data_IF_984406545371
#
_entry.id   IF_984406545371
#
_cell.length_a   1.000
_cell.length_b   1.000
_cell.length_c   1.000
_cell.angle_alpha   90.00
_cell.angle_beta   90.00
_cell.angle_gamma   90.00
#
_symmetry.space_group_name_H-M   'P 1'
#
loop_
_entity.id
_entity.type
_entity.pdbx_description
1 polymer ?
#
# COMPACT_ATOMS: atom_id res chain seq x y z
N UNK A 1 10.22 14.08 -13.46
CA UNK A 1 8.94 13.26 -13.93
C UNK A 1 7.49 13.81 -12.84
N UNK A 2 7.25 14.76 -14.18
CA UNK A 2 6.16 15.18 -12.88
C UNK A 2 4.69 14.84 -13.60
N UNK A 3 4.27 13.59 -12.34
CA UNK A 3 3.14 12.98 -12.42
C UNK A 3 1.69 13.90 -12.42
N UNK A 4 0.85 14.11 -12.74
CA UNK A 4 -0.53 15.04 -12.62
C UNK A 4 -1.21 14.27 -12.31
N UNK A 5 -1.91 14.48 -11.17
CA UNK A 5 -3.38 13.28 -10.47
C UNK A 5 -4.39 13.58 -11.50
N UNK A 6 -5.11 12.58 -11.98
CA UNK A 6 -6.44 12.99 -12.80
C UNK A 6 -7.64 12.93 -11.86
N UNK A 7 -8.65 13.36 -12.61
CA UNK A 7 -10.13 13.38 -12.23
C UNK A 7 -10.43 11.71 -12.72
N UNK A 8 -11.32 11.32 -11.77
CA UNK A 8 -11.80 9.90 -12.11
C UNK A 8 -13.38 9.64 -11.45
N UNK A 9 -14.40 9.17 -12.22
CA UNK A 9 -15.60 9.13 -11.96
C UNK A 9 -15.46 7.98 -11.67
N UNK A 10 -15.64 7.38 -10.26
CA UNK A 10 -16.06 6.26 -10.16
C UNK A 10 -17.62 5.92 -9.38
N UNK A 11 -18.31 4.61 -9.94
CA UNK A 11 -20.13 4.62 -10.21
C UNK A 11 -19.68 2.95 -9.01
N UNK A 12 -20.24 3.26 -8.53
CA UNK A 12 -20.65 2.12 -7.41
C UNK A 12 -21.87 1.86 -6.95
N UNK A 13 -22.34 0.74 -6.63
CA UNK A 13 -23.83 0.39 -5.72
C UNK A 13 -24.69 1.70 -5.48
N UNK A 14 -23.93 2.64 -4.51
CA UNK A 14 -24.22 4.17 -3.66
C UNK A 14 -24.42 4.55 -4.75
N UNK A 15 -24.01 4.88 -5.65
CA UNK A 15 -24.19 6.36 -6.81
C UNK A 15 -22.97 6.31 -7.42
N UNK A 16 -22.78 7.73 -7.76
CA UNK A 16 -21.34 8.14 -8.58
C UNK A 16 -20.58 9.18 -8.30
N UNK A 17 -19.26 9.43 -7.92
CA UNK A 17 -18.16 9.99 -7.03
C UNK A 17 -17.21 10.51 -8.05
N UNK A 18 -16.74 11.71 -7.50
CA UNK A 18 -15.81 12.25 -8.75
C UNK A 18 -14.68 12.28 -7.96
N UNK A 19 -13.31 12.06 -7.92
CA UNK A 19 -12.20 12.31 -7.21
C UNK A 19 -11.14 12.86 -8.34
N UNK A 20 -10.50 13.68 -7.41
CA UNK A 20 -8.68 13.80 -7.87
C UNK A 20 -8.11 13.45 -7.35
N UNK A 21 -7.08 11.85 -8.43
CA UNK A 21 -7.18 10.91 -7.87
C UNK A 21 -5.16 11.23 -8.15
N UNK A 22 -4.20 10.80 -6.94
CA UNK A 22 -3.08 9.90 -7.37
C UNK A 22 -3.03 8.93 -8.15
N UNK A 23 -3.80 8.07 -6.92
CA UNK A 23 -3.64 6.45 -6.68
C UNK A 23 -5.37 5.98 -7.10
N UNK A 24 -5.88 5.22 -7.21
CA UNK A 24 -7.16 4.29 -6.71
C UNK A 24 -5.90 2.95 -7.13
N UNK A 25 -6.41 2.53 -5.48
CA UNK A 25 -6.08 1.18 -5.57
C UNK A 25 -7.50 -0.02 -5.53
N UNK A 26 -7.77 -0.96 -6.33
CA UNK A 26 -8.92 -2.13 -5.61
C UNK A 26 -8.31 -3.33 -4.70
N UNK A 27 -8.42 -2.81 -4.00
CA UNK A 27 -7.33 -4.18 -2.71
C UNK A 27 -8.82 -5.35 -2.58
N UNK A 28 -8.54 -6.58 -2.58
CA UNK A 28 -8.89 -7.67 -2.21
C UNK A 28 -8.21 -8.68 -0.96
N UNK A 29 -7.17 -7.55 -1.02
CA UNK A 29 -5.89 -8.45 0.04
C UNK A 29 -5.42 -6.54 0.78
N UNK A 30 -5.48 -6.78 1.78
CA UNK A 30 -4.25 -5.46 3.09
C UNK A 30 -3.20 -5.07 2.25
N UNK A 31 -2.05 -5.78 1.72
CA UNK A 31 -0.99 -5.59 1.47
C UNK A 31 -1.13 -5.50 -0.43
N UNK A 32 -0.12 -4.37 -0.74
CA UNK A 32 0.66 -4.66 -1.64
C UNK A 32 2.04 -5.42 -2.08
N UNK A 33 2.51 -5.71 -1.00
CA UNK A 33 3.42 -6.34 -0.50
C UNK A 33 4.75 -5.71 0.25
N UNK A 34 5.63 -6.91 0.87
CA UNK A 34 6.46 -6.10 1.61
C UNK A 34 6.34 -5.45 3.38
N UNK A 35 4.80 -5.67 3.25
CA UNK A 35 4.35 -5.01 4.47
C UNK A 35 4.38 -3.72 4.11
N UNK A 36 3.67 -3.41 2.83
CA UNK A 36 2.89 -1.95 2.28
C UNK A 36 1.45 -2.05 2.49
N UNK A 37 1.07 -1.99 3.49
CA UNK A 37 -0.45 -2.28 3.43
C UNK A 37 -1.57 -0.80 3.36
N UNK A 38 -1.96 -1.27 2.08
CA UNK A 38 -2.74 0.13 1.20
C UNK A 38 -4.62 0.00 1.55
N UNK A 39 -4.73 -1.28 1.89
CA UNK A 39 -6.17 -1.33 2.29
C UNK A 39 -5.86 -2.34 3.85
N UNK A 40 -5.65 -1.79 5.07
CA UNK A 40 -5.39 -2.59 5.81
C UNK A 40 -6.47 -3.21 6.44
N UNK A 41 -7.70 -2.59 5.95
CA UNK A 41 -8.94 -3.47 6.60
C UNK A 41 -9.36 -4.51 5.58
N UNK A 42 -8.81 -5.16 4.01
CA UNK A 42 -9.34 -5.88 3.39
C UNK A 42 -9.32 -7.16 4.14
N UNK A 43 -10.30 -8.10 3.69
CA UNK A 43 -10.88 -9.25 4.06
C UNK A 43 -10.62 -10.33 3.28
N UNK A 44 -10.08 -11.50 2.89
CA UNK A 44 -10.30 -11.94 1.60
C UNK A 44 -11.44 -13.22 1.64
N UNK A 45 -12.33 -12.45 2.80
CA UNK A 45 -13.55 -13.58 2.81
C UNK A 45 -14.64 -12.87 3.16
N UNK A 46 -15.42 -11.99 2.92
CA UNK A 46 -16.09 -11.25 3.52
C UNK A 46 -16.97 -11.04 1.73
N UNK A 47 -16.48 -10.98 1.10
CA UNK A 47 -17.22 -10.93 -0.65
C UNK A 47 -17.14 -9.22 -0.68
N UNK A 48 -16.25 -8.48 -0.38
CA UNK A 48 -15.88 -6.52 -0.30
C UNK A 48 -14.68 -6.85 -1.00
N UNK A 49 -14.72 -5.73 -1.89
CA UNK A 49 -12.84 -5.07 -2.79
C UNK A 49 -13.15 -3.72 -1.91
N UNK A 50 -12.03 -3.32 -0.93
CA UNK A 50 -11.90 -2.03 -0.66
C UNK A 50 -10.44 -1.44 -1.47
N UNK A 51 -11.66 -0.18 -1.83
CA UNK A 51 -11.37 0.69 -2.98
C UNK A 51 -10.28 1.91 -2.24
N UNK A 52 -9.46 1.71 -2.58
CA UNK A 52 -7.98 3.05 -1.48
C UNK A 52 -7.96 4.09 -2.58
N UNK A 53 -8.19 5.38 -2.15
CA UNK A 53 -8.24 6.58 -2.97
C UNK A 53 -7.37 7.25 -2.73
N UNK A 54 -5.76 7.38 -3.42
CA UNK A 54 -5.19 8.77 -2.89
C UNK A 54 -5.05 9.61 -3.32
N UNK A 55 -5.55 10.65 -2.77
CA UNK A 55 -5.65 12.21 -2.88
C UNK A 55 -4.35 13.11 -3.37
N UNK A 56 -4.08 14.09 -4.56
CA UNK A 56 -3.45 14.79 -4.69
C UNK A 56 -2.65 15.05 -3.64
N UNK A 57 -1.56 14.69 -3.07
CA UNK A 57 -0.34 15.11 -1.73
C UNK A 57 1.29 15.81 -1.99
N UNK A 58 1.62 16.47 -1.40
CA UNK A 58 3.06 17.27 -1.43
C UNK A 58 3.96 16.24 -0.95
N UNK A 59 4.96 16.81 -1.39
CA UNK A 59 6.53 15.86 -0.72
C UNK A 59 6.32 15.77 0.86
N UNK A 60 6.07 16.94 1.49
CA UNK A 60 5.73 16.85 2.90
C UNK A 60 4.88 15.67 3.63
N UNK A 61 3.71 15.50 2.95
CA UNK A 61 2.74 14.55 2.92
C UNK A 61 3.49 12.90 2.85
N UNK A 62 4.70 13.00 2.50
CA UNK A 62 5.53 11.72 1.79
C UNK A 62 5.77 10.99 3.13
N UNK A 63 6.71 11.62 4.58
CA UNK A 63 6.69 10.91 5.65
C UNK A 63 5.55 9.94 6.28
N UNK A 64 4.61 11.19 6.53
CA UNK A 64 3.16 10.54 7.25
C UNK A 64 2.54 9.26 6.01
N UNK A 65 2.24 9.22 5.17
CA UNK A 65 1.79 8.52 4.08
C UNK A 65 3.07 7.08 4.36
N UNK A 66 4.04 7.09 4.23
CA UNK A 66 5.06 5.98 4.05
C UNK A 66 4.93 5.01 5.67
N UNK A 67 4.84 5.99 6.80
CA UNK A 67 4.37 5.83 8.14
C UNK A 67 3.32 4.97 8.24
N UNK A 68 2.62 5.78 8.11
CA UNK A 68 0.76 5.00 7.87
C UNK A 68 0.56 3.59 7.16
N UNK A 69 1.53 3.51 5.78
CA UNK A 69 1.52 2.40 4.91
C UNK A 69 1.67 1.48 5.82
N UNK A 70 3.15 1.44 6.31
CA UNK A 70 3.91 0.27 6.94
C UNK A 70 3.27 0.07 7.98
N UNK A 71 2.38 0.84 9.16
CA UNK A 71 1.76 0.58 9.96
C UNK A 71 0.60 0.23 10.25
N UNK A 72 -0.15 0.31 9.12
CA UNK A 72 -1.04 -0.62 8.70
C UNK A 72 -2.55 0.57 9.41
N UNK A 73 -2.29 1.74 9.06
CA UNK A 73 -2.74 2.67 9.51
C UNK A 73 -3.19 3.73 8.34
N UNK A 74 -3.18 3.31 6.82
CA UNK A 74 -2.77 4.32 5.97
C UNK A 74 -4.59 5.31 5.54
N UNK A 75 -5.27 4.39 5.67
CA UNK A 75 -6.84 4.66 5.90
C UNK A 75 -7.30 5.69 7.02
N UNK A 76 -6.31 5.82 7.89
CA UNK A 76 -6.38 7.14 9.07
C UNK A 76 -5.95 8.77 8.10
N UNK A 77 -5.46 8.46 6.84
CA UNK A 77 -4.63 9.78 6.05
C UNK A 77 -5.53 10.78 5.99
N UNK A 78 -5.84 11.61 5.98
CA UNK A 78 -6.56 13.20 5.39
C UNK A 78 -6.82 12.30 3.93
N UNK A 79 -5.33 12.24 3.33
CA UNK A 79 -5.42 12.63 1.75
C UNK A 79 -5.81 11.07 1.41
N UNK A 80 -6.31 10.14 2.18
CA UNK A 80 -7.15 8.75 1.82
C UNK A 80 -8.55 9.03 1.86
N UNK A 81 -9.28 8.58 0.61
CA UNK A 81 -10.36 7.99 0.97
C UNK A 81 -10.64 6.31 0.61
N UNK A 82 -11.72 5.87 1.57
CA UNK A 82 -11.64 4.55 1.27
C UNK A 82 -13.31 4.33 0.86
N UNK A 83 -13.51 3.03 0.14
CA UNK A 83 -15.20 2.80 -0.04
C UNK A 83 -14.95 1.42 0.09
N UNK A 84 -16.17 0.56 0.41
CA UNK A 84 -16.14 -0.49 0.09
C UNK A 84 -17.20 -1.74 -1.47
N UNK A 85 -17.28 -1.87 -2.04
CA UNK A 85 -17.72 -1.99 -2.94
C UNK A 85 -17.34 -4.16 -3.80
N UNK A 86 -18.41 -4.73 -4.19
CA UNK A 86 -18.53 -5.74 -5.06
C UNK A 86 -18.21 -5.58 -6.31
N UNK A 87 -19.01 -4.25 -6.55
CA UNK A 87 -18.61 -3.77 -8.47
C UNK A 87 -18.37 -2.29 -8.16
N UNK A 88 -17.03 -1.86 -9.10
CA UNK A 88 -17.01 -0.45 -9.46
C UNK A 88 -16.87 -0.53 -11.15
N UNK A 89 -17.28 0.93 -11.24
CA UNK A 89 -16.40 1.35 -12.66
C UNK A 89 -15.85 2.84 -12.49
N UNK A 90 -14.63 2.61 -13.24
CA UNK A 90 -13.99 4.13 -13.00
C UNK A 90 -14.03 4.38 -14.53
N UNK A 91 -14.34 6.04 -14.87
CA UNK A 91 -14.16 6.72 -15.56
C UNK A 91 -12.85 7.33 -15.29
N UNK A 92 -12.11 7.23 -16.60
CA UNK A 92 -10.81 8.63 -16.61
C UNK A 92 -11.14 9.22 -18.22
N UNK A 93 -10.58 10.60 -18.40
CA UNK A 93 -10.36 11.27 -19.70
C UNK A 93 -9.45 10.43 -20.22
N UNK A 94 -8.24 10.23 -20.12
CA UNK A 94 -7.97 9.46 -21.19
C UNK A 94 -7.08 7.68 -20.97
N UNK A 95 -6.72 7.32 -21.70
CA UNK A 95 -5.92 5.62 -21.59
C UNK A 95 -4.63 6.49 -20.96
N UNK A 96 -4.44 5.15 -20.10
CA UNK A 96 -3.01 5.63 -18.86
C UNK A 96 -2.55 3.93 -18.43
N UNK A 97 -1.55 4.11 -17.63
CA UNK A 97 -1.14 2.28 -16.98
C UNK A 97 -2.17 2.67 -15.98
N UNK A 98 -2.18 1.23 -15.57
CA UNK A 98 -2.47 0.19 -14.35
C UNK A 98 -1.69 -1.06 -14.33
N UNK A 99 -1.97 -1.36 -12.97
CA UNK A 99 -1.33 -2.68 -13.20
C UNK A 99 -2.22 -3.93 -12.25
N UNK A 100 -1.74 -5.00 -12.92
CA UNK A 100 -2.78 -6.23 -12.00
C UNK A 100 -1.49 -7.18 -11.02
N UNK A 101 -1.39 -6.68 -9.88
CA UNK A 101 -0.59 -7.43 -8.44
C UNK A 101 0.85 -6.95 -9.47
N UNK A 102 1.41 -6.08 -9.50
CA UNK A 102 2.77 -5.54 -9.96
C UNK A 102 2.83 -5.40 -11.52
N UNK A 103 2.28 -6.61 -12.69
CA UNK A 103 2.24 -6.16 -13.64
C UNK A 103 1.36 -4.71 -14.50
N UNK A 104 2.41 -4.40 -15.21
CA UNK A 104 1.92 -2.99 -15.69
C UNK A 104 1.27 -3.40 -17.03
N UNK A 105 -0.17 -2.75 -17.07
CA UNK A 105 -1.02 -2.94 -18.18
C UNK A 105 -1.49 -1.65 -18.92
N UNK A 106 -1.37 -1.00 -19.88
CA UNK A 106 -2.52 -0.39 -20.91
C UNK A 106 -3.84 -0.21 -20.40
N UNK A 107 -4.56 0.15 -20.05
CA UNK A 107 -6.21 0.64 -19.69
C UNK A 107 -6.46 1.27 -20.28
N UNK A 108 -8.13 1.31 -20.42
CA UNK A 108 -8.63 2.42 -21.36
C UNK A 108 -9.09 3.19 -20.16
N UNK A 109 -10.50 3.79 -20.83
CA UNK A 109 -10.69 5.11 -20.26
C UNK A 109 -11.80 4.55 -19.02
N UNK A 110 -12.82 3.68 -19.70
CA UNK A 110 -13.32 2.70 -18.84
C UNK A 110 -12.89 1.48 -18.26
N UNK A 111 -12.63 1.48 -17.33
CA UNK A 111 -12.26 0.17 -16.52
C UNK A 111 -13.52 -0.62 -15.70
N UNK A 112 -13.56 -1.31 -15.17
CA UNK A 112 -14.57 -2.33 -14.51
C UNK A 112 -14.09 -3.20 -13.82
N UNK A 113 -14.54 -3.33 -12.26
CA UNK A 113 -13.56 -3.94 -11.66
C UNK A 113 -14.26 -4.93 -10.64
N UNK A 114 -14.66 -6.45 -10.78
CA UNK A 114 -15.91 -7.16 -10.06
C UNK A 114 -14.91 -7.91 -8.98
N UNK A 115 -15.52 -8.46 -7.97
CA UNK A 115 -14.87 -9.21 -6.88
C UNK A 115 -15.89 -10.45 -7.72
N UNK A 116 -15.09 -11.72 -7.68
CA UNK A 116 -15.94 -13.05 -8.10
C UNK A 116 -15.59 -13.59 -6.76
N UNK A 117 -16.43 -13.94 -5.58
CA UNK A 117 -16.93 -14.34 -4.32
C UNK A 117 -16.37 -16.21 -4.73
N UNK A 118 -15.40 -16.64 -3.71
CA UNK A 118 -15.13 -17.82 -3.60
C UNK A 118 -14.42 -18.30 -5.27
N UNK A 119 -13.90 -17.56 -5.80
CA UNK A 119 -13.22 -17.52 -7.40
C UNK A 119 -11.74 -18.66 -7.12
N UNK A 120 -11.47 -18.40 -6.17
CA UNK A 120 -9.91 -19.26 -5.95
C UNK A 120 -10.05 -20.00 -4.57
N UNK A 121 -9.71 -21.19 -4.32
CA UNK A 121 -9.90 -22.37 -3.41
C UNK A 121 -8.09 -22.17 -3.07
N UNK A 122 -7.60 -21.70 -1.84
CA UNK A 122 -5.99 -21.61 -1.52
C UNK A 122 -6.23 -22.87 -0.03
N UNK A 123 -5.26 -23.02 -0.16
CA UNK A 123 -4.31 -24.01 0.83
C UNK A 123 -3.71 -23.01 1.88
N UNK A 124 -4.52 -23.18 3.29
CA UNK A 124 -4.21 -22.03 4.32
C UNK A 124 -3.32 -23.09 5.50
N UNK A 125 -2.49 -22.49 5.87
CA UNK A 125 -1.36 -23.23 7.02
C UNK A 125 -2.60 -22.68 8.21
N UNK A 126 -2.97 -24.04 9.42
CA UNK A 126 -3.37 -23.73 10.18
C UNK A 126 -2.73 -22.93 11.87
N UNK A 127 -1.13 -22.82 11.36
CA UNK A 127 -0.18 -22.51 11.93
C UNK A 127 -0.44 -20.88 12.18
N UNK A 128 -0.91 -20.30 13.32
CA UNK A 128 -0.71 -18.84 13.51
C UNK A 128 0.48 -18.69 13.44
N UNK A 129 0.59 -17.72 12.44
CA UNK A 129 2.46 -17.41 12.39
C UNK A 129 2.53 -16.25 13.53
N UNK A 130 3.52 -16.44 14.63
CA UNK A 130 3.71 -15.48 15.73
C UNK A 130 4.27 -14.77 14.41
N UNK A 131 3.75 -13.17 14.78
CA UNK A 131 4.19 -11.96 14.12
C UNK A 131 5.71 -11.68 14.83
N UNK A 132 6.90 -12.53 14.47
CA UNK A 132 7.71 -11.80 15.11
C UNK A 132 7.64 -9.95 14.91
N UNK A 133 8.34 -9.25 16.01
CA UNK A 133 7.79 -8.02 15.33
C UNK A 133 8.80 -7.25 14.98
N UNK A 134 8.53 -7.20 14.00
CA UNK A 134 9.25 -6.30 12.79
C UNK A 134 9.28 -4.84 13.08
N UNK A 135 10.95 -4.41 13.70
CA UNK A 135 10.59 -2.90 13.64
C UNK A 135 10.21 -2.37 12.49
N UNK A 136 10.04 -1.14 12.30
CA UNK A 136 9.51 -0.10 11.08
C UNK A 136 10.22 -0.28 10.46
N UNK A 137 11.55 0.26 10.65
CA UNK A 137 12.69 0.58 10.49
C UNK A 137 13.23 -0.92 9.92
N UNK A 138 13.20 -2.00 9.56
CA UNK A 138 13.75 -3.32 9.09
C UNK A 138 12.68 -3.37 7.60
N UNK A 139 11.33 -2.85 7.98
CA UNK A 139 10.46 -2.86 6.84
C UNK A 139 11.10 -1.79 6.21
N UNK A 140 11.25 -0.76 6.08
CA UNK A 140 11.43 0.65 5.55
C UNK A 140 12.40 0.05 4.91
N UNK A 141 13.77 -0.49 5.19
CA UNK A 141 14.85 -0.79 5.06
C UNK A 141 14.82 -2.09 3.69
N UNK A 142 14.03 -2.77 4.17
CA UNK A 142 13.93 -4.08 3.08
C UNK A 142 13.03 -3.23 1.45
N UNK A 143 12.10 -2.88 2.14
CA UNK A 143 11.67 -1.94 0.80
C UNK A 143 12.41 -1.47 0.05
N UNK A 144 13.16 -0.50 0.87
CA UNK A 144 14.48 0.17 -0.55
C UNK A 144 15.48 -0.79 -0.74
N UNK A 145 15.77 -1.79 0.08
CA UNK A 145 17.06 -2.64 -0.97
C UNK A 145 16.25 -3.19 -2.00
N UNK A 146 15.27 -3.79 -2.08
CA UNK A 146 14.38 -4.32 -3.01
C UNK A 146 14.55 -2.62 -4.71
N UNK A 147 14.77 -1.87 -4.28
CA UNK A 147 15.24 -0.62 -4.75
C UNK A 147 16.50 -0.81 -5.41
N UNK A 148 17.58 -1.90 -6.46
CA UNK A 148 18.34 -2.02 -7.69
C UNK A 148 19.65 -1.48 -7.10
N UNK A 149 20.93 -2.17 -7.11
CA UNK A 149 21.99 -2.34 -6.40
C UNK A 149 22.71 -1.02 -6.86
N UNK A 150 23.09 -0.10 -6.87
CA UNK A 150 23.65 0.97 -6.62
C UNK A 150 24.27 1.52 -5.67
N UNK A 151 23.39 1.03 -4.27
CA UNK A 151 24.03 1.86 -3.25
C UNK A 151 23.99 1.42 -2.00
N UNK A 152 24.11 -0.42 -2.36
CA UNK A 152 23.95 -1.76 -1.35
C UNK A 152 25.34 -1.28 -0.25
N UNK A 153 26.19 -0.88 -0.59
CA UNK A 153 27.31 -0.59 0.04
C UNK A 153 27.54 0.39 1.14
N UNK A 154 27.11 1.63 0.67
CA UNK A 154 26.52 3.31 1.52
C UNK A 154 25.18 2.44 2.38
N UNK A 155 24.64 1.93 1.68
CA UNK A 155 23.51 1.98 2.79
C UNK A 155 23.66 0.88 4.17
N UNK A 156 24.53 -0.31 3.79
CA UNK A 156 25.37 -1.54 4.68
C UNK A 156 25.87 -0.75 5.76
N UNK A 157 27.05 0.33 4.92
CA UNK A 157 28.08 1.10 5.92
C UNK A 157 27.24 2.03 7.27
N UNK A 158 25.72 2.59 6.61
CA UNK A 158 25.01 3.58 7.64
C UNK A 158 24.36 2.78 8.24
N UNK A 159 23.84 1.88 8.05
CA UNK A 159 23.33 0.48 8.73
C UNK A 159 23.69 0.06 9.67
N UNK A 160 24.81 -0.32 9.46
CA UNK A 160 25.98 -0.97 10.89
C UNK A 160 26.89 0.00 12.02
N UNK A 161 26.18 1.61 11.53
CA UNK A 161 26.40 2.65 12.36
C UNK A 161 25.13 2.95 13.28
N UNK A 162 24.09 2.32 12.66
CA UNK A 162 23.07 2.74 13.27
C UNK A 162 22.24 1.21 14.30
N UNK A 163 22.92 0.34 13.66
CA UNK A 163 22.74 -0.89 14.39
C UNK A 163 23.43 -1.11 16.19
N UNK A 164 24.86 -0.33 15.91
CA UNK A 164 26.25 -0.17 17.13
C UNK A 164 25.38 1.13 18.32
N UNK A 165 24.86 2.07 17.67
CA UNK A 165 23.79 2.83 17.95
C UNK A 165 22.85 2.26 19.05
N UNK A 166 22.39 1.28 18.22
CA UNK A 166 20.94 1.10 19.10
C UNK A 166 21.42 0.08 20.28
N UNK A 167 22.68 -1.00 20.12
CA UNK A 167 23.23 -1.79 21.19
C UNK A 167 23.67 -0.93 22.64
N UNK A 168 24.45 0.13 22.27
CA UNK A 168 24.81 1.22 23.05
C UNK A 168 23.88 1.83 23.88
N UNK A 169 22.12 2.10 23.51
CA UNK A 169 21.55 2.30 23.67
C UNK A 169 20.92 1.44 24.84
N UNK A 170 20.48 0.52 24.01
CA UNK A 170 19.63 -0.66 25.07
C UNK A 170 20.73 -1.08 26.38
N UNK A 171 21.86 -1.39 26.08
CA UNK A 171 22.99 -1.46 26.99
C UNK A 171 23.04 -0.19 28.28
N UNK A 172 22.85 1.42 28.02
CA UNK A 172 22.36 1.90 29.05
C UNK A 172 21.20 2.19 29.84
N UNK A 173 20.38 1.29 29.04
CA UNK A 173 18.26 1.01 29.81
C UNK A 173 18.91 -0.20 30.70
N UNK A 174 19.55 -1.07 30.54
CA UNK A 174 19.39 -2.53 31.35
C UNK A 174 20.25 -2.33 32.49
N UNK A 175 21.30 -1.04 32.70
CA UNK A 175 22.06 -1.11 33.91
C UNK A 175 20.97 0.07 34.82
N UNK A 176 19.59 0.83 34.90
CA UNK A 176 19.32 1.08 36.08
C UNK A 176 17.56 0.20 36.15
#
# INVERSE_FOLDING_TARGET
LTYEPETYEIENEEGTIKYKAFLIACANASQYGNNAYIAPQASLTDGLMDVTILEPFTVLDVPSLSFQLFNKTIDQNSRIKTMRAKKIKIHRTKEGVMHYDGDPVMGGKDIEVELIPHGLNVIISNKKKEEEPFSLLQQIVEYFSGLKPKHEELIKQKYNHLFVLNRHLLRRLSKK
#
